data_IF_135399498592
#
_entry.id   IF_135399498592
#
_cell.length_a   1.000
_cell.length_b   1.000
_cell.length_c   1.000
_cell.angle_alpha   90.00
_cell.angle_beta   90.00
_cell.angle_gamma   90.00
#
_symmetry.space_group_name_H-M   'P 1'
#
loop_
_entity.id
_entity.type
_entity.pdbx_description
1 polymer ?
#
# COMPACT_ATOMS: atom_id res chain seq x y z
N UNK A 1 27.02 -3.48 -6.36
CA UNK A 1 25.90 -3.10 -4.87
C UNK A 1 24.76 -2.94 -5.99
N UNK A 2 23.72 -4.07 -5.93
CA UNK A 2 22.86 -4.69 -7.08
C UNK A 2 21.44 -3.57 -6.54
N UNK A 3 20.87 -3.21 -7.94
CA UNK A 3 19.56 -2.05 -7.74
C UNK A 3 18.40 -2.77 -7.22
N UNK A 4 18.92 -3.37 -5.87
CA UNK A 4 17.83 -3.94 -5.50
C UNK A 4 17.20 -2.85 -4.04
N UNK A 5 16.14 -2.08 -4.56
CA UNK A 5 15.56 -1.25 -3.45
C UNK A 5 14.05 -1.68 -3.46
N UNK A 6 13.32 -1.20 -2.54
CA UNK A 6 12.10 -0.89 -2.22
C UNK A 6 11.21 -0.90 -3.23
N UNK A 7 11.53 0.57 -4.03
CA UNK A 7 10.92 0.62 -5.49
C UNK A 7 10.40 0.09 -6.37
N UNK A 8 11.43 -0.80 -6.68
CA UNK A 8 11.65 -2.00 -8.08
C UNK A 8 10.76 -3.03 -7.36
N UNK A 9 10.96 -3.29 -5.80
CA UNK A 9 10.13 -4.61 -5.85
C UNK A 9 8.54 -3.72 -5.64
N UNK A 10 8.74 -2.96 -4.96
CA UNK A 10 7.23 -2.17 -5.59
C UNK A 10 6.32 -2.29 -6.61
N UNK A 11 7.51 -1.85 -7.73
CA UNK A 11 6.83 -1.51 -9.11
C UNK A 11 6.21 -3.07 -9.69
N UNK A 12 7.32 -3.87 -9.50
CA UNK A 12 6.91 -5.41 -9.74
C UNK A 12 6.46 -5.96 -8.84
N UNK A 13 5.67 -5.72 -8.03
CA UNK A 13 4.43 -6.34 -7.38
C UNK A 13 3.28 -6.07 -8.05
N UNK A 14 3.27 -4.32 -8.65
CA UNK A 14 2.04 -3.54 -8.92
C UNK A 14 2.41 -4.30 -10.20
N UNK A 15 2.89 -4.52 -10.99
CA UNK A 15 2.96 -5.13 -12.61
C UNK A 15 2.51 -6.83 -12.29
N UNK A 16 2.85 -7.58 -11.38
CA UNK A 16 2.32 -8.43 -11.52
C UNK A 16 0.84 -8.59 -10.75
N UNK A 17 0.47 -7.63 -9.70
CA UNK A 17 -1.11 -7.67 -9.70
C UNK A 17 -1.91 -6.91 -10.80
N UNK A 18 -1.74 -6.75 -11.66
CA UNK A 18 -2.23 -5.63 -12.83
C UNK A 18 -2.31 -7.23 -13.61
N UNK A 19 -1.52 -8.19 -13.26
CA UNK A 19 -1.15 -9.46 -13.80
C UNK A 19 -2.08 -10.59 -13.85
N UNK A 20 -2.84 -10.34 -12.92
CA UNK A 20 -3.70 -11.32 -12.28
C UNK A 20 -2.60 -12.09 -11.66
N UNK A 21 -1.13 -12.32 -11.10
CA UNK A 21 -0.45 -12.77 -10.68
C UNK A 21 -0.44 -12.48 -8.75
N UNK A 22 -1.22 -12.38 -8.25
CA UNK A 22 -2.00 -12.12 -7.28
C UNK A 22 -0.69 -12.99 -6.12
N UNK A 23 -0.32 -14.20 -6.46
CA UNK A 23 1.15 -14.58 -4.87
C UNK A 23 2.10 -14.26 -5.27
N UNK A 24 2.64 -13.95 -6.85
CA UNK A 24 3.65 -13.27 -6.79
C UNK A 24 3.45 -11.61 -6.63
N UNK A 25 2.84 -11.01 -6.68
CA UNK A 25 2.48 -9.84 -6.29
C UNK A 25 2.74 -9.42 -4.86
N UNK A 26 2.23 -10.66 -4.09
CA UNK A 26 2.22 -10.50 -2.21
C UNK A 26 3.55 -10.80 -1.87
N UNK A 27 4.23 -11.68 -2.92
CA UNK A 27 5.65 -11.65 -2.71
C UNK A 27 6.84 -10.76 -2.55
N UNK A 28 6.40 -9.88 -4.14
CA UNK A 28 7.37 -8.67 -4.22
C UNK A 28 6.96 -7.37 -3.14
N UNK A 29 5.58 -7.20 -2.71
CA UNK A 29 5.45 -6.10 -2.16
C UNK A 29 5.78 -6.42 -0.61
N UNK A 30 6.10 -8.01 0.04
CA UNK A 30 6.71 -8.20 1.42
C UNK A 30 7.93 -8.03 1.09
N UNK A 31 8.53 -8.10 0.32
CA UNK A 31 10.01 -7.78 -0.01
C UNK A 31 10.65 -6.12 -0.47
N UNK A 32 9.72 -5.45 -0.88
CA UNK A 32 9.52 -3.99 -0.83
C UNK A 32 9.45 -3.74 0.37
N UNK A 33 8.77 -4.32 1.30
CA UNK A 33 8.40 -3.66 2.78
C UNK A 33 9.64 -4.30 3.76
N UNK A 34 10.56 -4.58 3.33
CA UNK A 34 11.39 -5.76 3.85
C UNK A 34 12.88 -4.81 3.45
N UNK A 35 13.01 -4.23 2.66
CA UNK A 35 13.83 -3.51 2.25
C UNK A 35 13.88 -1.88 2.30
N UNK A 36 12.24 -1.50 2.64
CA UNK A 36 11.97 -0.65 2.80
C UNK A 36 13.04 0.32 4.16
N UNK A 37 13.10 1.52 3.97
CA UNK A 37 13.20 2.69 4.72
C UNK A 37 13.03 3.43 5.74
N UNK A 38 12.70 4.62 7.14
CA UNK A 38 12.03 5.48 7.29
C UNK A 38 11.86 6.59 6.35
N UNK A 39 12.15 6.64 5.02
CA UNK A 39 12.34 7.48 3.47
C UNK A 39 11.53 6.79 3.02
N UNK A 40 11.13 5.45 2.56
CA UNK A 40 10.27 5.36 1.27
C UNK A 40 9.24 4.32 1.83
N UNK A 41 9.11 4.02 3.05
CA UNK A 41 8.25 3.25 3.63
C UNK A 41 6.83 3.19 3.78
N UNK A 42 6.90 4.59 3.67
CA UNK A 42 5.07 5.31 3.73
C UNK A 42 4.69 4.99 2.46
N UNK A 43 5.31 4.59 1.11
CA UNK A 43 5.18 5.01 -0.42
C UNK A 43 4.76 3.49 -0.57
N UNK A 44 5.77 2.61 0.57
CA UNK A 44 5.26 1.32 0.27
C UNK A 44 4.17 0.96 0.83
N UNK A 45 3.71 1.13 1.85
CA UNK A 45 2.90 1.18 3.27
C UNK A 45 1.31 1.57 1.64
N UNK A 46 1.72 2.69 1.17
CA UNK A 46 0.35 3.37 0.19
C UNK A 46 -0.09 2.72 -0.87
N UNK A 47 1.23 1.75 -1.66
CA UNK A 47 0.97 0.80 -2.95
C UNK A 47 0.42 -0.60 -2.43
N UNK A 48 0.80 -0.97 -1.01
CA UNK A 48 0.28 -2.07 -0.46
C UNK A 48 -1.44 -2.06 -0.63
N UNK A 49 -1.35 -0.76 0.60
CA UNK A 49 -2.80 -0.38 0.41
C UNK A 49 -3.82 -0.17 -0.75
N UNK A 50 -3.16 0.35 -1.65
CA UNK A 50 -4.21 0.22 -3.07
C UNK A 50 -4.26 -0.94 -3.93
N UNK A 51 -3.19 -1.88 -3.50
CA UNK A 51 -3.79 -3.29 -4.31
C UNK A 51 -4.74 -3.78 -3.29
N UNK A 52 -4.46 -3.40 -2.06
CA UNK A 52 -5.64 -3.82 -0.46
C UNK A 52 -7.46 -3.40 -1.43
N UNK A 53 -6.95 -2.38 -1.60
CA UNK A 53 -8.26 -1.73 -2.24
C UNK A 53 -8.94 -2.52 -3.41
N UNK A 54 -7.89 -2.32 -4.50
CA UNK A 54 -8.28 -2.83 -6.03
C UNK A 54 -8.49 -4.47 -5.73
N UNK A 55 -8.30 -4.87 -4.66
CA UNK A 55 -8.67 -6.18 -4.32
C UNK A 55 -9.92 -6.23 -3.29
N UNK A 56 -11.00 -5.20 -3.30
CA UNK A 56 -11.60 -5.26 -2.11
C UNK A 56 -11.99 -4.97 -1.23
N UNK A 57 -10.49 -5.22 -0.60
CA UNK A 57 -10.26 -5.47 0.67
C UNK A 57 -10.25 -4.33 1.92
N UNK A 58 -11.27 -3.26 2.01
CA UNK A 58 -11.29 -2.05 2.89
C UNK A 58 -10.60 -1.67 3.95
N UNK A 59 -10.57 -3.00 4.76
CA UNK A 59 -9.93 -3.11 5.77
C UNK A 59 -8.37 -3.38 6.04
N UNK A 60 -7.97 -3.83 5.12
CA UNK A 60 -6.69 -4.12 4.78
C UNK A 60 -6.04 -2.95 4.66
N UNK A 61 -6.55 -2.31 3.49
CA UNK A 61 -6.41 -0.82 2.72
C UNK A 61 -6.47 0.37 3.93
N UNK A 62 -7.16 0.41 4.83
CA UNK A 62 -7.37 1.18 5.91
C UNK A 62 -5.94 0.67 6.48
N UNK A 63 -5.67 -0.17 7.18
CA UNK A 63 -4.61 -0.83 7.75
C UNK A 63 -3.21 0.20 7.07
N UNK A 64 -3.35 -0.45 6.18
CA UNK A 64 -1.97 0.16 5.17
C UNK A 64 -1.85 1.76 5.19
N UNK A 65 -3.04 2.47 5.02
CA UNK A 65 -2.64 3.75 5.02
C UNK A 65 -2.41 4.38 6.23
N UNK A 66 -3.11 3.88 7.21
CA UNK A 66 -2.61 4.19 8.74
C UNK A 66 -0.95 3.86 9.05
N UNK A 67 -0.65 2.91 8.45
CA UNK A 67 0.95 2.43 8.46
C UNK A 67 1.34 3.35 7.11
N UNK A 68 0.94 3.56 6.49
CA UNK A 68 1.79 4.99 5.71
C UNK A 68 1.56 6.60 6.41
N UNK A 69 0.49 6.81 7.23
CA UNK A 69 0.81 7.92 8.15
C UNK A 69 1.53 8.19 9.27
N UNK A 70 2.15 6.57 9.80
CA UNK A 70 2.73 6.78 10.51
C UNK A 70 4.08 6.48 10.55
N UNK A 71 4.46 6.23 9.08
CA UNK A 71 6.20 6.24 8.56
C UNK A 71 5.91 7.81 8.50
N UNK A 72 5.34 8.67 7.31
CA UNK A 72 4.76 9.84 7.32
C UNK A 72 3.87 10.75 7.04
N UNK A 73 3.79 11.42 8.58
CA UNK A 73 2.46 12.59 8.79
C UNK A 73 1.77 13.39 7.83
N UNK A 74 2.92 13.85 6.63
CA UNK A 74 2.23 14.59 5.55
C UNK A 74 2.24 13.87 4.47
N UNK A 75 1.64 12.47 4.66
CA UNK A 75 1.99 11.61 3.30
C UNK A 75 0.09 11.72 2.54
N UNK A 76 -0.16 12.95 1.66
CA UNK A 76 -1.38 13.41 1.79
C UNK A 76 -2.19 12.33 1.13
N UNK A 77 -1.75 11.80 0.05
CA UNK A 77 -2.31 10.50 -0.69
C UNK A 77 -3.08 9.55 0.00
N UNK A 78 -2.18 8.63 0.76
CA UNK A 78 -2.76 7.64 2.08
C UNK A 78 -4.00 8.92 2.78
N UNK A 79 -3.38 9.86 3.19
CA UNK A 79 -4.48 10.56 4.43
C UNK A 79 -6.28 11.16 3.27
N UNK A 80 -5.82 11.18 2.19
CA UNK A 80 -7.33 11.39 1.16
C UNK A 80 -7.96 9.99 1.33
N UNK A 81 -6.95 9.12 0.96
CA UNK A 81 -7.43 7.02 0.69
C UNK A 81 -8.47 6.96 2.32
N UNK A 82 -7.55 7.69 3.36
CA UNK A 82 -8.10 7.24 4.17
C UNK A 82 -9.63 7.76 4.63
N UNK A 83 -9.60 8.81 4.22
CA UNK A 83 -10.85 9.71 4.53
C UNK A 83 -12.19 9.81 3.71
N UNK A 84 -11.63 9.10 2.57
CA UNK A 84 -12.50 8.37 1.72
C UNK A 84 -13.34 7.46 2.09
N UNK A 85 -12.28 6.00 2.81
CA UNK A 85 -12.98 4.90 3.24
C UNK A 85 -13.64 5.20 4.34
N UNK A 86 -13.22 6.35 5.08
CA UNK A 86 -14.02 6.59 6.41
C UNK A 86 -15.53 6.78 6.28
N UNK A 87 -15.50 8.05 5.30
CA UNK A 87 -16.74 8.36 4.63
C UNK A 87 -17.67 7.29 4.12
N UNK A 88 -17.22 6.46 3.50
CA UNK A 88 -17.82 4.83 2.84
C UNK A 88 -18.58 4.11 4.16
N UNK A 89 -17.48 4.12 5.20
CA UNK A 89 -17.92 3.40 6.37
C UNK A 89 -19.50 3.86 6.82
N UNK A 90 -19.25 4.91 7.41
CA UNK A 90 -20.10 5.82 7.83
C UNK A 90 -21.66 5.55 7.31
N UNK A 91 -21.31 5.57 5.76
CA UNK A 91 -22.56 5.62 4.95
C UNK A 91 -23.14 4.17 5.18
N UNK A 92 -22.29 3.45 5.28
CA UNK A 92 -22.88 1.73 5.18
C UNK A 92 -23.64 1.77 6.69
N UNK A 93 -23.07 2.52 8.12
CA UNK A 93 -23.43 2.04 9.57
C UNK A 93 -24.70 2.98 9.33
N UNK A 94 -25.43 3.68 8.54
CA UNK A 94 -26.71 4.87 8.33
C UNK A 94 -27.55 4.07 7.90
#
# INVERSE_FOLDING_TARGET
>A
MGVYNAEIFTNLGLCCFYAQQFDLASVCLTKALDLADNTNQSDVWYNVGNVALASGDSEMAYQCFTLALSSDQQHAEACCNLAVLEMRKGNESA
#
